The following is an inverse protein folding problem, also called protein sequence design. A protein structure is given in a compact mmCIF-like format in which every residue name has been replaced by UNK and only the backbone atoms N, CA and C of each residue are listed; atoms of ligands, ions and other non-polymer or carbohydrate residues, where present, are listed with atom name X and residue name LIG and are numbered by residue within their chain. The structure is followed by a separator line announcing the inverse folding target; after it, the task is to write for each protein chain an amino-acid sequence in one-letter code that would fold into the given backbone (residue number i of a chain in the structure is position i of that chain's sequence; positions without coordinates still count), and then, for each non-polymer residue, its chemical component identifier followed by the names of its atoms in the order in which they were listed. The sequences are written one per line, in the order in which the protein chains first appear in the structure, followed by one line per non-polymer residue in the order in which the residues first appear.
data_IF_636895497124
#
_entry.id   IF_636895497124
#
_cell.length_a   1.000
_cell.length_b   1.000
_cell.length_c   1.000
_cell.angle_alpha   90.00
_cell.angle_beta   90.00
_cell.angle_gamma   90.00
#
_symmetry.space_group_name_H-M   'P 1'
#
loop_
_entity.id
_entity.type
_entity.pdbx_description
1 polymer ?
#
# COMPACT_ATOMS: atom_id res chain seq x y z
N UNK A 1 39.91 35.05 13.25
CA UNK A 1 41.16 34.61 13.72
C UNK A 1 41.07 33.43 13.88
N UNK A 2 41.61 32.66 12.13
CA UNK A 2 43.00 31.64 12.07
C UNK A 2 43.22 30.85 12.81
N UNK A 3 43.79 29.47 12.16
CA UNK A 3 43.54 28.94 10.05
C UNK A 3 43.00 27.51 10.53
N UNK A 4 42.45 27.15 10.12
CA UNK A 4 42.99 25.69 8.71
C UNK A 4 43.42 24.59 8.97
N UNK A 5 42.76 23.52 8.78
CA UNK A 5 43.90 22.00 8.21
C UNK A 5 43.12 22.13 7.29
N UNK A 6 43.96 21.87 5.98
CA UNK A 6 43.58 21.11 4.66
C UNK A 6 44.11 19.31 4.48
N UNK A 7 43.09 18.11 4.72
CA UNK A 7 43.50 17.38 4.08
C UNK A 7 42.53 16.76 2.73
N UNK A 8 43.48 16.55 1.51
CA UNK A 8 42.66 15.94 -0.02
C UNK A 8 42.95 14.18 0.03
N UNK A 9 42.26 13.51 -0.42
CA UNK A 9 42.82 12.04 -0.69
C UNK A 9 41.41 11.52 -1.63
N UNK A 10 41.85 11.52 -2.39
CA UNK A 10 41.06 11.02 -4.08
C UNK A 10 41.39 9.31 -3.87
N UNK A 11 39.98 8.49 -4.12
CA UNK A 11 39.71 7.30 -5.46
C UNK A 11 40.39 6.20 -4.61
N UNK A 12 40.22 5.09 -5.41
CA UNK A 12 39.04 4.65 -5.76
C UNK A 12 38.11 3.51 -5.99
N UNK A 13 36.59 3.32 -6.53
CA UNK A 13 36.06 2.24 -6.14
C UNK A 13 37.10 0.74 -7.29
N UNK A 14 37.51 0.23 -6.72
CA UNK A 14 37.98 -1.27 -7.68
C UNK A 14 36.89 -2.00 -8.62
N UNK A 15 36.41 -1.74 -9.80
CA UNK A 15 35.62 -2.92 -10.39
C UNK A 15 36.77 -4.17 -10.76
N UNK A 16 36.23 -5.42 -10.72
CA UNK A 16 36.50 -6.86 -10.94
C UNK A 16 35.81 -7.14 -12.74
N UNK A 17 37.02 -7.41 -13.16
CA UNK A 17 37.05 -7.88 -14.72
C UNK A 17 37.23 -9.00 -14.95
N UNK A 18 36.73 -9.97 -16.00
CA UNK A 18 37.34 -11.14 -16.71
C UNK A 18 37.33 -12.41 -16.71
N UNK A 19 37.12 -13.39 -17.08
CA UNK A 19 37.26 -13.72 -18.55
C UNK A 19 37.31 -15.10 -19.02
N UNK A 20 36.43 -15.20 -20.30
CA UNK A 20 36.43 -16.14 -21.43
C UNK A 20 36.08 -18.04 -21.16
N UNK A 21 35.56 -18.17 -21.96
CA UNK A 21 35.90 -19.01 -23.14
C UNK A 21 34.60 -20.15 -23.95
N UNK A 22 34.87 -20.08 -25.04
CA UNK A 22 33.76 -20.63 -26.03
C UNK A 22 34.41 -21.80 -26.97
N UNK A 23 33.49 -23.00 -27.06
CA UNK A 23 33.37 -23.60 -27.94
C UNK A 23 34.56 -25.20 -28.29
N UNK A 24 34.07 -26.25 -28.79
CA UNK A 24 33.49 -26.32 -30.06
C UNK A 24 32.38 -27.50 -29.95
N UNK A 25 31.66 -27.84 -30.84
CA UNK A 25 30.81 -29.09 -31.30
C UNK A 25 31.51 -29.94 -32.14
N UNK A 26 31.11 -31.16 -31.66
CA UNK A 26 31.39 -32.60 -33.09
C UNK A 26 30.41 -33.31 -32.99
N UNK A 27 29.75 -33.77 -33.97
CA UNK A 27 28.93 -34.81 -34.54
C UNK A 27 29.07 -36.18 -34.14
N UNK A 28 27.88 -37.14 -34.07
CA UNK A 28 28.19 -38.54 -34.47
C UNK A 28 27.07 -39.28 -34.91
N UNK A 29 26.65 -39.22 -35.92
CA UNK A 29 25.47 -40.04 -36.40
C UNK A 29 25.38 -41.82 -36.41
N UNK A 30 24.76 -42.93 -36.49
CA UNK A 30 24.72 -44.12 -36.48
C UNK A 30 25.09 -44.90 -36.21
N UNK A 31 24.01 -45.98 -35.59
CA UNK A 31 23.72 -46.97 -36.51
C UNK A 31 22.64 -48.20 -35.80
N UNK A 32 21.86 -49.15 -36.55
CA UNK A 32 21.01 -49.45 -35.81
C UNK A 32 21.36 -51.04 -36.10
N UNK A 33 21.10 -52.11 -34.86
CA UNK A 33 20.82 -53.84 -35.43
C UNK A 33 19.99 -54.21 -34.14
N UNK A 34 19.07 -55.19 -34.68
CA UNK A 34 18.70 -56.49 -34.04
C UNK A 34 19.39 -57.42 -32.94
N UNK A 35 19.05 -57.82 -32.10
CA UNK A 35 18.42 -59.24 -31.78
C UNK A 35 16.96 -59.25 -31.29
N UNK A 36 15.98 -60.14 -31.34
CA UNK A 36 14.81 -60.58 -30.60
C UNK A 36 15.18 -61.81 -30.14
N UNK A 37 14.30 -62.07 -28.93
CA UNK A 37 13.74 -63.71 -28.44
C UNK A 37 12.67 -63.50 -27.17
N UNK A 38 11.83 -64.71 -28.43
CA UNK A 38 10.50 -65.15 -27.90
C UNK A 38 9.49 -65.08 -26.44
N UNK A 39 7.94 -64.84 -27.21
CA UNK A 39 6.85 -64.91 -26.23
C UNK A 39 6.40 -66.15 -25.44
N UNK A 40 5.67 -66.21 -24.30
CA UNK A 40 4.84 -66.94 -23.88
C UNK A 40 3.48 -66.58 -23.92
N UNK A 41 2.87 -67.15 -24.79
CA UNK A 41 0.89 -67.23 -24.22
C UNK A 41 0.47 -67.55 -22.92
N UNK A 42 -0.33 -66.87 -22.33
CA UNK A 42 -1.51 -67.80 -21.38
C UNK A 42 -1.52 -66.45 -20.30
N UNK A 43 -2.64 -66.45 -20.10
CA UNK A 43 -4.32 -66.54 -19.67
C UNK A 43 -4.74 -64.85 -19.62
N UNK A 44 -5.77 -64.41 -20.61
CA UNK A 44 -6.01 -62.97 -20.41
C UNK A 44 -7.25 -63.10 -19.08
N UNK A 45 -7.30 -63.06 -18.19
CA UNK A 45 -8.20 -62.62 -17.31
C UNK A 45 -8.91 -61.10 -17.60
N UNK A 46 -9.55 -60.87 -18.20
CA UNK A 46 -9.84 -59.38 -18.91
C UNK A 46 -10.49 -58.80 -17.39
N UNK A 47 -9.87 -57.64 -16.71
CA UNK A 47 -10.21 -57.31 -15.19
C UNK A 47 -10.56 -55.77 -16.08
N UNK A 48 -11.96 -55.01 -16.23
CA UNK A 48 -12.08 -54.15 -16.84
C UNK A 48 -11.22 -53.04 -16.81
N UNK A 49 -10.73 -52.57 -17.20
CA UNK A 49 -9.82 -50.72 -17.23
C UNK A 49 -10.51 -49.85 -16.76
N UNK A 50 -12.11 -49.85 -16.18
CA UNK A 50 -12.57 -48.38 -16.38
C UNK A 50 -12.71 -48.66 -14.14
N UNK A 51 -12.18 -49.83 -13.89
CA UNK A 51 -12.66 -49.93 -12.19
C UNK A 51 -10.73 -49.75 -11.44
N UNK A 52 -9.68 -49.81 -12.88
CA UNK A 52 -8.61 -48.97 -11.96
C UNK A 52 -8.24 -47.37 -12.79
N UNK A 53 -9.14 -47.32 -13.45
CA UNK A 53 -9.00 -45.74 -13.62
C UNK A 53 -9.69 -44.56 -12.59
N UNK A 54 -11.22 -45.60 -11.91
CA UNK A 54 -11.36 -44.74 -11.18
C UNK A 54 -11.05 -45.26 -10.11
N UNK A 55 -10.45 -46.53 -9.55
CA UNK A 55 -9.50 -46.30 -8.51
C UNK A 55 -8.16 -45.06 -7.94
N UNK A 56 -8.04 -45.17 -9.20
CA UNK A 56 -6.13 -44.31 -9.34
C UNK A 56 -6.87 -42.93 -8.63
N UNK A 57 -8.08 -42.60 -9.94
CA UNK A 57 -8.75 -41.06 -9.51
C UNK A 57 -8.93 -40.78 -8.49
N UNK A 58 -9.86 -41.72 -7.85
CA UNK A 58 -10.27 -41.17 -6.26
C UNK A 58 -9.17 -41.38 -5.48
N UNK A 59 -8.44 -42.26 -5.16
CA UNK A 59 -6.87 -42.17 -4.24
C UNK A 59 -6.32 -40.91 -5.06
N UNK A 60 -6.18 -40.33 -5.56
CA UNK A 60 -5.40 -39.16 -6.01
C UNK A 60 -6.42 -38.67 -5.53
N UNK A 61 -7.50 -38.19 -5.58
CA UNK A 61 -8.54 -37.22 -5.12
C UNK A 61 -8.43 -37.14 -3.31
N UNK A 62 -8.51 -38.15 -2.76
CA UNK A 62 -8.40 -38.55 -1.36
C UNK A 62 -6.91 -38.29 -1.08
N UNK A 63 -6.34 -38.20 -1.52
CA UNK A 63 -4.62 -38.12 -1.10
C UNK A 63 -4.39 -36.36 -1.18
N UNK A 64 -5.05 -35.21 -2.37
CA UNK A 64 -5.28 -34.41 -2.53
C UNK A 64 -6.36 -33.57 -1.51
N UNK A 65 -7.49 -34.02 -1.15
CA UNK A 65 -8.43 -33.50 0.32
C UNK A 65 -7.74 -34.00 1.67
N UNK A 66 -6.66 -34.87 1.63
CA UNK A 66 -6.13 -35.61 2.67
C UNK A 66 -4.84 -34.73 2.85
N UNK A 67 -4.00 -34.31 1.87
CA UNK A 67 -2.37 -33.58 1.99
C UNK A 67 -3.27 -32.69 3.24
N UNK A 68 -2.71 -33.03 4.58
CA UNK A 68 -2.83 -31.65 5.28
C UNK A 68 -1.72 -30.84 5.02
N UNK A 69 -2.21 -29.49 4.96
CA UNK A 69 -1.19 -28.50 5.08
C UNK A 69 -0.34 -28.80 5.69
N UNK A 70 1.12 -29.16 5.43
CA UNK A 70 2.36 -29.54 6.34
C UNK A 70 3.12 -27.82 6.25
N UNK A 71 2.29 -27.02 6.23
CA UNK A 71 2.55 -25.44 6.44
C UNK A 71 1.45 -25.40 7.76
N UNK A 72 1.01 -25.69 8.57
CA UNK A 72 1.19 -25.34 10.08
C UNK A 72 2.63 -24.63 10.92
N UNK A 73 2.19 -23.14 9.91
CA UNK A 73 2.87 -22.01 10.62
C UNK A 73 2.46 -21.79 12.03
N UNK A 74 2.52 -22.36 13.10
CA UNK A 74 2.28 -22.00 14.39
C UNK A 74 2.92 -20.38 14.25
N UNK A 75 2.27 -19.59 14.49
CA UNK A 75 3.01 -18.22 14.45
C UNK A 75 3.43 -18.12 16.11
N UNK A 76 4.77 -17.87 16.06
CA UNK A 76 5.51 -18.02 17.39
C UNK A 76 5.06 -16.58 17.41
N UNK A 77 4.27 -16.08 18.23
CA UNK A 77 4.34 -14.57 18.55
C UNK A 77 5.63 -14.30 19.20
N UNK A 78 6.40 -14.12 18.36
CA UNK A 78 7.56 -13.27 18.92
C UNK A 78 6.92 -11.80 19.36
N UNK A 79 6.49 -11.21 20.04
CA UNK A 79 6.17 -10.32 20.93
C UNK A 79 6.88 -9.03 20.43
N UNK A 80 6.12 -8.25 19.85
CA UNK A 80 6.69 -6.97 19.21
C UNK A 80 5.44 -6.92 17.43
N UNK A 81 4.39 -6.48 18.34
CA UNK A 81 3.37 -6.65 17.81
C UNK A 81 3.72 -4.84 16.75
N UNK A 82 4.36 -5.15 15.16
CA UNK A 82 4.99 -4.11 14.25
C UNK A 82 3.55 -3.55 13.57
N UNK A 83 3.49 -2.33 14.06
CA UNK A 83 2.36 -1.07 13.59
C UNK A 83 2.27 -1.22 12.42
N UNK A 84 1.23 -1.21 11.50
CA UNK A 84 1.14 -1.10 10.05
C UNK A 84 1.99 0.35 9.56
N UNK A 85 2.33 0.20 8.38
CA UNK A 85 2.94 0.94 7.81
C UNK A 85 1.96 1.96 7.15
N UNK A 86 2.13 3.18 7.74
CA UNK A 86 1.26 3.91 6.85
C UNK A 86 1.88 4.18 5.49
N UNK A 87 0.86 4.54 4.43
CA UNK A 87 0.82 4.33 3.02
C UNK A 87 1.86 6.19 2.57
N UNK A 88 2.87 5.99 2.11
CA UNK A 88 3.32 7.14 1.51
C UNK A 88 3.81 7.23 -0.19
N UNK A 89 4.23 8.43 -0.10
CA UNK A 89 4.83 8.40 -1.92
C UNK A 89 5.67 7.82 -2.02
N UNK A 90 5.65 7.20 -3.53
CA UNK A 90 7.53 6.81 -3.94
C UNK A 90 8.22 7.95 -4.70
N UNK A 91 8.25 8.98 -3.85
CA UNK A 91 9.08 10.08 -4.25
C UNK A 91 10.55 10.01 -3.45
N UNK A 92 11.72 10.83 -3.93
CA UNK A 92 12.48 11.03 -2.58
C UNK A 92 12.14 11.91 -1.54
N UNK A 93 12.93 11.78 -0.38
CA UNK A 93 12.44 12.07 1.01
C UNK A 93 12.73 13.48 0.87
N UNK A 94 13.46 14.37 0.08
CA UNK A 94 14.09 16.22 -0.04
C UNK A 94 12.18 16.34 -1.04
N UNK A 95 12.03 15.76 -1.25
CA UNK A 95 10.65 16.11 -2.55
C UNK A 95 9.23 15.87 -1.12
N UNK A 96 9.10 14.61 -0.64
CA UNK A 96 7.87 14.30 -0.05
C UNK A 96 7.96 15.07 1.10
N UNK A 97 8.73 15.56 1.57
CA UNK A 97 8.42 16.02 3.32
C UNK A 97 8.41 17.87 2.76
N UNK A 98 8.64 18.14 1.77
CA UNK A 98 8.65 19.19 1.67
C UNK A 98 7.48 19.68 0.18
N UNK A 99 6.72 18.97 0.25
CA UNK A 99 5.43 19.39 -0.26
C UNK A 99 4.01 20.08 0.73
N UNK A 100 4.52 20.20 1.59
CA UNK A 100 3.41 21.07 2.96
C UNK A 100 1.98 20.36 3.47
N UNK A 101 0.84 21.09 2.66
CA UNK A 101 -0.27 20.41 2.99
C UNK A 101 -0.38 19.40 2.03
N UNK A 102 0.02 18.87 1.20
CA UNK A 102 -0.14 17.70 0.08
C UNK A 102 0.87 16.76 0.09
N UNK A 103 1.92 16.86 1.46
CA UNK A 103 2.47 15.72 1.71
C UNK A 103 1.90 14.32 2.17
N UNK A 104 1.97 13.32 2.06
CA UNK A 104 1.85 12.04 2.71
C UNK A 104 1.90 12.38 4.21
N UNK A 105 1.04 11.92 4.87
CA UNK A 105 2.26 11.72 6.68
C UNK A 105 2.75 10.68 6.55
N UNK A 106 3.64 11.33 7.47
CA UNK A 106 5.07 10.97 7.82
C UNK A 106 5.36 10.74 9.11
N UNK A 107 5.95 9.73 9.96
CA UNK A 107 6.40 10.28 11.09
C UNK A 107 7.30 11.38 11.39
N UNK A 108 7.04 12.08 12.11
CA UNK A 108 8.66 13.42 12.39
C UNK A 108 9.75 12.73 13.52
N UNK A 109 11.09 13.07 13.52
CA UNK A 109 11.60 12.23 14.14
C UNK A 109 11.72 13.11 15.64
N UNK A 110 11.94 12.30 16.89
CA UNK A 110 11.43 12.91 18.23
C UNK A 110 12.46 12.35 19.08
N UNK A 111 13.77 13.10 19.86
CA UNK A 111 14.27 12.88 20.42
C UNK A 111 13.72 12.43 21.75
N UNK A 112 12.65 12.09 22.35
CA UNK A 112 11.74 11.71 23.35
C UNK A 112 10.42 10.69 22.70
N UNK A 113 11.09 9.29 23.53
CA UNK A 113 10.54 8.08 22.36
C UNK A 113 9.13 8.37 22.57
N UNK A 114 7.78 8.23 21.96
CA UNK A 114 6.39 7.78 21.84
C UNK A 114 5.79 6.66 22.08
N UNK A 115 6.90 5.98 22.98
CA UNK A 115 6.35 4.81 23.34
C UNK A 115 5.87 4.83 24.90
N UNK A 116 4.94 4.52 25.38
CA UNK A 116 4.07 4.40 26.95
C UNK A 116 5.38 4.24 27.72
N UNK A 117 5.60 5.11 28.74
CA UNK A 117 6.59 4.92 29.99
C UNK A 117 6.48 3.80 30.53
N UNK A 118 7.78 3.06 31.00
CA UNK A 118 7.52 1.90 32.17
C UNK A 118 6.85 1.98 33.41
N UNK A 119 5.88 1.21 33.57
CA UNK A 119 4.98 1.19 34.59
C UNK A 119 4.06 1.99 34.68
N UNK A 120 3.42 3.02 33.50
CA UNK A 120 2.38 3.28 32.91
C UNK A 120 1.61 2.69 32.33
N UNK A 121 0.15 3.14 32.27
CA UNK A 121 -0.90 2.40 31.67
C UNK A 121 -1.91 3.81 30.53
N UNK A 122 -2.21 3.58 29.70
CA UNK A 122 -2.99 4.78 28.70
C UNK A 122 -4.24 4.21 29.27
N UNK A 123 -4.90 5.44 30.06
CA UNK A 123 -6.38 5.13 30.34
C UNK A 123 -7.49 5.80 29.32
N UNK A 124 -7.33 6.78 28.47
CA UNK A 124 -7.60 7.49 27.32
C UNK A 124 -6.95 8.26 26.29
N UNK A 125 -7.31 7.86 25.28
CA UNK A 125 -6.74 8.35 23.59
C UNK A 125 -7.68 9.63 23.57
N UNK A 126 -6.96 10.48 22.46
CA UNK A 126 -8.26 11.91 21.96
C UNK A 126 -6.97 11.71 20.63
N UNK A 127 -7.67 11.53 19.09
CA UNK A 127 -7.18 11.65 18.37
C UNK A 127 -7.73 12.59 17.19
N UNK A 128 -7.03 13.77 16.85
CA UNK A 128 -7.32 14.60 15.72
C UNK A 128 -6.85 14.23 14.71
N UNK A 129 -7.59 14.30 13.89
CA UNK A 129 -6.90 13.54 12.78
C UNK A 129 -7.61 14.51 11.17
N UNK A 130 -6.69 14.90 10.06
CA UNK A 130 -7.04 15.73 9.36
C UNK A 130 -7.62 14.25 8.32
N UNK A 131 -8.38 15.04 7.26
CA UNK A 131 -9.25 14.09 5.67
C UNK A 131 -7.53 13.50 5.23
N UNK A 132 -8.23 12.13 4.37
CA UNK A 132 -6.95 11.71 3.78
C UNK A 132 -6.45 12.40 2.47
N UNK A 133 -5.43 12.00 1.70
CA UNK A 133 -5.16 12.84 0.74
C UNK A 133 -6.74 12.78 -0.50
N UNK A 134 -6.67 13.95 -1.13
CA UNK A 134 -7.37 14.22 -1.98
C UNK A 134 -7.52 14.16 -3.15
N UNK A 135 -8.36 14.70 -4.74
CA UNK A 135 -8.57 15.27 -5.69
C UNK A 135 -8.10 16.70 -5.78
N UNK A 136 -7.45 17.83 -6.06
CA UNK A 136 -7.86 18.90 -6.26
C UNK A 136 -9.48 19.58 -5.60
N UNK A 137 -9.92 20.81 -5.53
CA UNK A 137 -11.18 21.09 -5.60
C UNK A 137 -11.32 21.68 -7.00
N UNK A 138 -12.27 21.94 -7.12
CA UNK A 138 -13.33 22.21 -8.68
C UNK A 138 -12.36 23.30 -8.98
N UNK A 139 -12.12 24.55 -8.36
CA UNK A 139 -11.44 25.64 -8.88
C UNK A 139 -10.13 25.70 -8.94
N UNK A 140 -8.88 24.44 -8.32
CA UNK A 140 -7.82 24.77 -8.72
C UNK A 140 -7.48 23.55 -9.41
N UNK A 141 -8.34 22.67 -9.42
CA UNK A 141 -8.50 21.72 -11.09
C UNK A 141 -8.56 22.22 -11.96
N UNK A 142 -9.64 23.13 -12.17
CA UNK A 142 -10.06 24.17 -13.51
C UNK A 142 -8.51 24.74 -13.87
N UNK A 143 -8.15 25.09 -13.10
CA UNK A 143 -6.89 26.19 -12.92
C UNK A 143 -5.64 25.15 -13.47
N UNK A 144 -5.23 23.99 -13.17
CA UNK A 144 -4.61 22.91 -13.91
C UNK A 144 -4.83 22.64 -15.07
N UNK A 145 -6.04 22.23 -14.62
CA UNK A 145 -6.59 22.20 -16.74
C UNK A 145 -5.86 23.23 -17.25
N UNK A 146 -6.39 24.52 -17.08
CA UNK A 146 -6.14 25.65 -17.98
C UNK A 146 -4.78 25.81 -18.39
N UNK A 147 -3.91 25.57 -17.27
CA UNK A 147 -2.30 25.86 -17.02
C UNK A 147 -1.80 24.58 -18.65
N UNK A 148 -2.53 23.20 -17.95
CA UNK A 148 -2.24 22.06 -18.88
C UNK A 148 -2.40 22.12 -20.55
N UNK A 149 -3.61 23.13 -20.83
CA UNK A 149 -4.02 23.61 -22.23
C UNK A 149 -3.10 23.83 -22.46
N UNK A 150 -2.90 25.29 -21.88
CA UNK A 150 -1.79 26.39 -22.58
C UNK A 150 -0.03 25.57 -22.73
N UNK A 151 0.29 24.72 -22.10
CA UNK A 151 1.32 24.17 -22.12
C UNK A 151 1.29 22.83 -23.52
N UNK A 152 0.13 22.36 -23.30
CA UNK A 152 0.08 21.33 -24.73
C UNK A 152 -0.05 22.33 -25.99
N UNK A 153 -0.39 23.45 -26.21
CA UNK A 153 -0.03 24.15 -27.61
C UNK A 153 1.48 24.67 -27.71
N UNK A 154 2.27 24.34 -27.16
CA UNK A 154 3.69 24.95 -27.20
C UNK A 154 4.26 23.90 -28.47
N UNK A 155 4.55 24.32 -29.44
CA UNK A 155 5.17 23.60 -30.33
C UNK A 155 7.06 23.50 -29.87
N UNK A 156 7.35 22.31 -29.81
CA UNK A 156 9.09 21.86 -30.02
C UNK A 156 9.37 22.24 -28.59
N UNK A 157 8.94 21.56 -27.30
CA UNK A 157 9.44 21.56 -26.08
C UNK A 157 10.91 21.13 -26.23
N UNK A 158 11.72 21.90 -25.84
CA UNK A 158 13.36 21.98 -25.93
C UNK A 158 13.77 20.86 -24.51
N UNK A 159 13.26 21.46 -23.04
CA UNK A 159 13.86 20.42 -22.35
C UNK A 159 12.95 19.14 -21.97
N UNK A 160 13.67 18.37 -21.53
CA UNK A 160 13.03 16.58 -22.47
C UNK A 160 12.36 16.05 -20.91
N UNK A 161 12.62 16.55 -19.39
CA UNK A 161 11.40 16.53 -18.94
C UNK A 161 10.24 16.50 -18.81
N UNK A 162 9.72 17.73 -19.72
CA UNK A 162 8.53 18.63 -19.91
C UNK A 162 8.18 17.70 -21.17
N UNK A 163 8.75 16.39 -21.78
CA UNK A 163 7.76 16.00 -22.91
C UNK A 163 6.84 15.13 -22.92
N UNK A 164 6.62 14.48 -21.22
CA UNK A 164 4.98 13.78 -21.17
C UNK A 164 4.16 14.53 -21.02
N UNK A 165 4.20 16.40 -21.02
CA UNK A 165 3.08 17.05 -21.29
C UNK A 165 2.03 16.97 -22.53
N UNK A 166 2.57 16.64 -23.45
CA UNK A 166 1.90 16.51 -24.72
C UNK A 166 0.91 15.27 -24.72
N UNK A 167 0.86 14.26 -23.84
CA UNK A 167 0.63 13.12 -24.13
C UNK A 167 -0.33 12.66 -22.27
N UNK A 168 -0.02 13.76 -21.17
CA UNK A 168 -0.64 13.38 -20.59
C UNK A 168 -1.99 14.27 -20.29
N UNK A 169 -2.84 12.89 -19.52
CA UNK A 169 -4.28 13.18 -19.57
C UNK A 169 -4.34 13.59 -18.03
N UNK A 170 -4.74 14.09 -17.84
CA UNK A 170 -4.93 15.15 -16.38
C UNK A 170 -6.45 14.82 -16.78
N UNK A 171 -6.82 13.71 -15.50
CA UNK A 171 -8.56 13.51 -14.78
C UNK A 171 -8.23 13.38 -13.31
N UNK A 172 -9.48 14.12 -12.77
CA UNK A 172 -9.48 13.85 -11.42
C UNK A 172 -11.37 14.14 -10.82
N UNK A 173 -11.18 13.83 -9.76
CA UNK A 173 -12.74 13.59 -9.00
C UNK A 173 -12.97 14.50 -8.20
N UNK A 174 -12.99 16.03 -8.51
CA UNK A 174 -12.91 17.33 -7.76
C UNK A 174 -13.37 16.70 -6.73
N UNK A 175 -12.62 17.33 -5.02
CA UNK A 175 -12.85 17.80 -3.81
C UNK A 175 -12.50 16.11 -2.86
N UNK A 176 -13.19 15.01 -3.97
CA UNK A 176 -12.90 13.68 -3.26
C UNK A 176 -11.89 12.79 -3.03
N UNK A 177 -11.79 11.86 -2.10
CA UNK A 177 -10.37 11.18 -1.47
C UNK A 177 -10.16 10.82 -2.50
N UNK A 178 -8.93 10.34 -3.05
CA UNK A 178 -8.39 9.20 -3.81
C UNK A 178 -7.84 7.59 -3.05
N UNK A 179 -7.55 6.73 -3.78
CA UNK A 179 -7.35 5.34 -3.07
C UNK A 179 -6.15 5.50 -2.36
N UNK A 180 -5.21 6.18 -2.44
CA UNK A 180 -4.26 6.82 -1.64
C UNK A 180 -4.93 7.28 -0.19
N UNK A 181 -5.51 8.50 -0.05
CA UNK A 181 -6.19 8.98 1.15
C UNK A 181 -6.93 7.84 2.22
N UNK A 182 -7.73 7.28 0.92
CA UNK A 182 -8.59 6.28 1.65
C UNK A 182 -7.76 4.72 2.62
N UNK A 183 -6.91 4.72 2.09
CA UNK A 183 -5.91 3.33 2.64
C UNK A 183 -5.23 4.35 3.56
N UNK A 184 -5.05 5.62 3.93
CA UNK A 184 -4.32 6.28 4.82
C UNK A 184 -5.27 6.18 6.16
N UNK A 185 -6.39 6.88 5.76
CA UNK A 185 -7.50 6.61 6.92
C UNK A 185 -8.00 5.53 7.51
N UNK A 186 -7.91 4.23 6.42
CA UNK A 186 -8.22 3.08 7.18
C UNK A 186 -6.54 2.33 8.07
N UNK A 187 -5.71 3.12 7.35
CA UNK A 187 -4.57 2.36 7.85
C UNK A 187 -3.97 3.10 9.38
N UNK A 188 -4.59 4.45 9.51
CA UNK A 188 -4.42 5.28 10.65
C UNK A 188 -5.48 4.92 11.60
N UNK A 189 -6.35 4.10 11.21
CA UNK A 189 -7.67 3.10 12.28
C UNK A 189 -6.82 2.23 12.92
N UNK A 190 -5.87 1.56 12.15
CA UNK A 190 -5.14 0.10 12.78
C UNK A 190 -4.80 0.30 13.07
N UNK A 191 -3.50 1.87 12.94
CA UNK A 191 -2.61 1.91 14.04
C UNK A 191 -2.70 2.25 15.30
N UNK A 192 -3.74 3.51 15.87
CA UNK A 192 -4.64 3.27 16.66
C UNK A 192 -5.34 2.32 17.61
N UNK A 193 -5.99 1.69 16.98
CA UNK A 193 -6.69 -0.04 17.47
C UNK A 193 -5.25 -0.81 17.92
N UNK A 194 -4.31 -0.88 17.55
CA UNK A 194 -3.08 -1.90 17.55
C UNK A 194 -2.03 -1.45 19.04
N UNK A 195 -2.01 0.15 18.63
CA UNK A 195 -1.22 0.65 19.56
C UNK A 195 -1.82 1.05 21.01
N UNK A 196 -2.90 0.88 20.79
CA UNK A 196 -3.72 1.47 22.15
C UNK A 196 -4.34 -0.04 22.64
N UNK A 197 -4.22 -1.33 21.87
CA UNK A 197 -5.20 -2.22 22.02
C UNK A 197 -5.94 -2.45 23.60
N UNK A 198 -5.34 -2.27 25.04
CA UNK A 198 -5.22 -2.06 25.96
C UNK A 198 -6.82 -1.36 26.59
N UNK A 199 -7.19 -0.50 25.90
CA UNK A 199 -8.38 0.27 25.61
C UNK A 199 -9.74 -0.44 25.03
N UNK A 200 -9.42 -1.34 24.81
CA UNK A 200 -10.69 -2.21 23.91
C UNK A 200 -11.15 -1.55 22.67
N UNK A 201 -12.00 -1.70 22.45
CA UNK A 201 -12.66 -1.47 21.33
C UNK A 201 -13.06 -0.34 20.92
N UNK A 202 -13.88 0.15 22.35
CA UNK A 202 -14.91 1.39 22.10
C UNK A 202 -13.97 2.17 21.61
N UNK A 203 -14.97 3.35 20.91
CA UNK A 203 -15.20 4.80 20.13
C UNK A 203 -16.02 5.70 20.58
N UNK A 204 -15.38 6.62 19.85
CA UNK A 204 -16.68 7.93 20.06
C UNK A 204 -15.86 9.03 18.35
N UNK A 205 -16.00 8.99 17.76
CA UNK A 205 -16.32 9.59 16.24
C UNK A 205 -16.76 10.93 15.91
N UNK A 206 -16.24 11.60 15.85
CA UNK A 206 -16.96 13.04 15.35
C UNK A 206 -16.05 13.69 13.73
N UNK A 207 -17.09 13.88 13.16
CA UNK A 207 -16.26 14.59 11.80
C UNK A 207 -17.26 15.95 11.47
N UNK A 208 -16.44 16.56 10.80
CA UNK A 208 -17.01 17.91 10.47
C UNK A 208 -17.94 17.35 9.09
N UNK A 209 -18.96 17.72 8.95
CA UNK A 209 -19.62 17.31 7.59
C UNK A 209 -19.22 17.83 6.13
N UNK A 210 -18.64 17.25 5.76
CA UNK A 210 -18.00 17.92 4.17
C UNK A 210 -17.59 16.43 4.11
N UNK A 211 -17.98 15.33 2.84
CA UNK A 211 -17.49 14.02 2.35
C UNK A 211 -16.54 13.56 2.47
N UNK A 212 -15.25 14.39 1.96
CA UNK A 212 -14.10 13.54 1.96
C UNK A 212 -13.88 13.83 3.53
N UNK A 213 -14.24 14.43 4.31
CA UNK A 213 -13.89 14.56 5.95
C UNK A 213 -14.80 13.46 6.33
N UNK A 214 -16.05 13.09 6.17
CA UNK A 214 -16.82 12.16 6.74
C UNK A 214 -16.19 11.09 6.25
N UNK A 215 -16.06 10.56 4.89
CA UNK A 215 -15.91 9.38 4.20
C UNK A 215 -14.12 9.19 5.01
N UNK A 216 -13.10 9.91 5.14
CA UNK A 216 -11.94 9.73 5.97
C UNK A 216 -12.46 9.24 7.78
N UNK A 217 -13.16 9.74 7.92
CA UNK A 217 -13.78 9.49 8.82
C UNK A 217 -14.30 7.68 9.30
N UNK A 218 -14.93 7.66 8.57
CA UNK A 218 -15.64 6.21 7.92
C UNK A 218 -14.83 5.21 7.70
N UNK A 219 -13.31 5.47 6.94
CA UNK A 219 -12.74 4.60 6.55
C UNK A 219 -11.79 4.14 7.84
N UNK A 220 -11.22 5.52 8.47
CA UNK A 220 -10.75 5.30 10.01
C UNK A 220 -11.39 4.52 10.91
N UNK A 221 -12.88 4.51 10.90
CA UNK A 221 -13.56 3.52 11.72
C UNK A 221 -13.50 2.51 11.54
N UNK A 222 -13.56 2.04 10.29
CA UNK A 222 -13.64 0.67 9.48
C UNK A 222 -11.92 -0.05 9.70
N UNK A 223 -10.90 0.85 9.44
CA UNK A 223 -9.63 0.19 9.77
C UNK A 223 -9.53 -0.13 11.37
N UNK A 224 -10.08 0.75 12.16
CA UNK A 224 -10.19 0.69 13.80
C UNK A 224 -10.86 -0.51 13.99
N UNK A 225 -11.83 -0.49 13.83
CA UNK A 225 -12.92 -2.21 14.20
C UNK A 225 -12.24 -3.67 13.63
N UNK A 226 -10.95 -3.20 12.58
CA UNK A 226 -10.77 -4.42 12.14
C UNK A 226 -11.11 -5.28 10.72
N UNK A 227 -12.20 -4.37 10.23
CA UNK A 227 -13.22 -4.44 8.98
C UNK A 227 -12.01 -4.41 7.57
N UNK A 228 -12.74 -5.08 6.37
CA UNK A 228 -11.93 -5.45 5.57
C UNK A 228 -11.97 -4.09 4.47
N UNK A 229 -10.82 -4.18 3.94
CA UNK A 229 -10.62 -2.40 3.04
C UNK A 229 -11.30 -2.88 1.87
N UNK A 230 -11.80 -3.66 0.98
CA UNK A 230 -11.99 -3.95 -0.32
C UNK A 230 -14.10 -4.14 -0.02
N UNK A 231 -14.05 -3.41 0.86
CA UNK A 231 -15.67 -3.05 0.68
C UNK A 231 -16.58 -1.80 0.11
N UNK A 232 -17.87 -1.74 -0.54
CA UNK A 232 -18.27 -0.21 -1.09
C UNK A 232 -18.13 0.60 0.08
N UNK A 233 -17.81 2.18 -0.20
CA UNK A 233 -18.05 3.16 0.76
C UNK A 233 -19.51 3.16 1.36
N UNK A 234 -20.55 3.09 0.20
CA UNK A 234 -21.62 2.76 1.33
C UNK A 234 -22.08 1.83 2.60
N UNK A 235 -21.16 0.49 2.75
CA UNK A 235 -21.23 0.03 3.75
C UNK A 235 -20.38 0.14 4.77
N UNK A 236 -19.25 0.86 5.20
CA UNK A 236 -18.43 1.97 6.03
C UNK A 236 -19.69 2.36 7.02
N UNK A 237 -18.78 2.02 8.45
CA UNK A 237 -19.49 2.55 9.53
C UNK A 237 -19.71 3.96 9.51
N UNK A 238 -20.69 4.59 9.95
CA UNK A 238 -20.99 6.42 9.79
C UNK A 238 -20.35 6.99 10.91
N UNK A 239 -20.06 8.47 11.24
CA UNK A 239 -19.34 8.78 12.60
C UNK A 239 -20.79 9.01 13.33
N UNK A 240 -20.35 8.63 14.81
CA UNK A 240 -21.09 8.76 15.84
C UNK A 240 -21.69 10.65 16.09
N UNK A 241 -21.18 11.55 14.85
CA UNK A 241 -21.70 12.93 14.77
C UNK A 241 -21.10 13.78 13.76
N UNK A 242 -22.27 13.75 12.86
CA UNK A 242 -21.46 15.06 11.93
C UNK A 242 -22.27 15.84 11.60
N UNK A 243 -21.00 17.40 12.37
CA UNK A 243 -21.15 18.78 12.65
C UNK A 243 -21.24 19.44 11.21
N UNK A 244 -22.42 20.35 11.27
CA UNK A 244 -22.78 20.80 10.34
C UNK A 244 -21.24 22.25 9.75
N UNK A 245 -21.08 22.47 8.68
CA UNK A 245 -20.26 23.50 8.49
C UNK A 245 -21.15 24.55 7.61
N UNK A 246 -21.34 25.77 8.22
CA UNK A 246 -21.51 27.21 7.66
C UNK A 246 -21.69 28.16 9.08
N UNK A 247 -21.48 29.01 8.26
CA UNK A 247 -21.62 30.70 9.05
C UNK A 247 -22.12 30.65 9.99
N UNK A 248 -23.03 29.91 10.74
CA UNK A 248 -23.90 30.10 11.86
C UNK A 248 -24.04 28.79 12.48
N UNK A 249 -23.41 27.90 12.76
CA UNK A 249 -23.22 26.42 13.43
C UNK A 249 -21.61 26.23 14.41
N UNK A 250 -22.16 26.52 15.75
CA UNK A 250 -20.54 26.52 16.55
C UNK A 250 -20.06 25.19 16.10
N UNK A 251 -18.89 25.06 15.30
CA UNK A 251 -18.63 23.59 14.80
C UNK A 251 -16.90 24.16 14.95
N UNK A 252 -16.53 23.00 16.05
CA UNK A 252 -14.95 22.98 16.89
C UNK A 252 -14.17 22.45 16.10
N UNK A 253 -14.12 21.76 14.89
CA UNK A 253 -13.76 20.86 14.04
C UNK A 253 -13.66 21.64 12.09
N UNK A 254 -14.28 22.90 12.74
CA UNK A 254 -14.30 23.99 11.04
C UNK A 254 -14.93 25.04 11.77
N UNK A 255 -14.31 26.19 12.14
CA UNK A 255 -15.16 27.58 12.77
C UNK A 255 -14.79 28.31 11.33
N UNK A 256 -16.40 29.06 10.91
CA UNK A 256 -16.70 29.47 10.15
C UNK A 256 -17.63 31.06 10.86
N UNK A 257 -17.56 31.20 12.29
CA UNK A 257 -18.34 32.03 12.75
C UNK A 257 -17.49 33.07 13.43
N UNK A 258 -16.13 33.14 13.28
CA UNK A 258 -15.54 34.33 13.56
C UNK A 258 -15.51 35.28 12.29
N UNK A 259 -15.98 36.40 12.01
CA UNK A 259 -16.65 37.14 11.16
C UNK A 259 -15.07 37.81 10.95
N UNK A 260 -14.25 38.11 11.73
CA UNK A 260 -13.39 39.21 11.49
C UNK A 260 -12.04 38.10 11.57
N UNK A 261 -12.10 36.93 10.66
CA UNK A 261 -10.89 35.59 10.59
C UNK A 261 -11.65 35.89 9.19
N UNK A 262 -12.85 36.20 8.54
CA UNK A 262 -13.16 35.89 6.90
C UNK A 262 -11.58 36.81 6.30
N UNK A 263 -10.69 35.44 5.54
CA UNK A 263 -10.11 36.32 4.37
C UNK A 263 -10.35 36.29 3.22
#
# INVERSE_FOLDING_TARGET
MVPIGVGSANSPMTAFSNSIAKKPAGDLESYARREGINCPRQLRRKISVKHILVLGGVLLVIAYVHSERLFSSSPVAKGGSQLPVLPSYQLDPQIAYNLGPYGARYAVPSKISSEVPKGCSVTMVNVLQRHGARYPTTGAGVRIDVALTKLKQVANIAEPSLHFISTFNYTYTADQLNDFGRKQSYVSGQIIAKKYASLGTAKFVRAALKDRIVESARWWAQGFQGGAYDVPIASLPQPDVSIIINDTSNNTLNVNTCVAAKV
#
